data_IF_150054538564
#
_entry.id   IF_150054538564
#
_cell.length_a   1.000
_cell.length_b   1.000
_cell.length_c   1.000
_cell.angle_alpha   90.00
_cell.angle_beta   90.00
_cell.angle_gamma   90.00
#
_symmetry.space_group_name_H-M   'P 1'
#
loop_
_entity.id
_entity.type
_entity.pdbx_description
1 polymer ?
#
# COMPACT_ATOMS: atom_id res chain seq x y z
N UNK A 1 20.64 12.51 -0.91
CA UNK A 1 19.23 12.76 -0.67
C UNK A 1 18.29 11.52 -0.91
N UNK A 2 17.40 11.61 0.24
CA UNK A 2 17.16 9.67 0.41
C UNK A 2 15.81 10.10 -0.57
N UNK A 3 15.65 8.86 -1.39
CA UNK A 3 14.54 8.90 -2.55
C UNK A 3 13.14 8.59 -1.37
N UNK A 4 11.74 8.52 -1.68
CA UNK A 4 10.74 8.34 -1.19
C UNK A 4 9.87 6.92 -1.95
N UNK A 5 9.75 5.85 -1.28
CA UNK A 5 9.05 4.91 -1.73
C UNK A 5 7.56 4.89 -1.58
N UNK A 6 6.78 4.93 -2.06
CA UNK A 6 5.19 4.34 -1.55
C UNK A 6 4.83 3.21 -2.27
N UNK A 7 4.21 2.58 -0.70
CA UNK A 7 4.04 1.11 -0.11
C UNK A 7 2.45 1.31 -0.25
N UNK A 8 1.62 0.59 -1.18
CA UNK A 8 0.37 0.91 -0.81
C UNK A 8 0.03 -0.29 -0.32
N UNK A 9 -1.32 -0.60 0.70
CA UNK A 9 -1.32 -1.97 1.08
C UNK A 9 -2.95 -1.43 1.49
N UNK A 10 -3.21 -2.97 1.53
CA UNK A 10 -5.07 -3.12 1.48
C UNK A 10 -5.01 -4.96 2.94
N UNK A 11 -3.87 -4.64 3.59
CA UNK A 11 -3.62 -5.89 4.37
C UNK A 11 -3.26 -6.98 4.06
N UNK A 12 -3.55 -7.63 2.40
CA UNK A 12 -3.49 -8.72 1.85
C UNK A 12 -2.12 -9.53 2.28
N UNK A 13 -2.03 -10.41 1.86
CA UNK A 13 -0.44 -11.49 1.84
C UNK A 13 0.41 -11.02 0.73
N UNK A 14 -0.14 -10.33 -0.29
CA UNK A 14 1.02 -10.07 -1.37
C UNK A 14 1.19 -8.26 -0.73
N UNK A 15 0.06 -7.60 -0.42
CA UNK A 15 1.20 -6.32 0.27
C UNK A 15 1.63 -6.51 1.26
N UNK A 16 1.47 -7.59 2.15
CA UNK A 16 2.28 -8.14 3.21
C UNK A 16 3.73 -8.27 2.91
N UNK A 17 4.35 -8.82 1.38
CA UNK A 17 5.12 -9.51 1.09
C UNK A 17 5.47 -7.93 0.66
N UNK A 18 4.86 -7.35 -0.48
CA UNK A 18 5.65 -6.08 -0.93
C UNK A 18 6.08 -4.81 0.71
N UNK A 19 5.36 -5.10 1.63
CA UNK A 19 6.03 -4.25 2.74
C UNK A 19 7.22 -5.15 3.27
N UNK A 20 7.62 -6.39 3.15
CA UNK A 20 8.73 -7.10 3.48
C UNK A 20 10.24 -6.75 2.72
N UNK A 21 9.92 -6.47 1.31
CA UNK A 21 10.81 -5.59 0.47
C UNK A 21 11.04 -4.67 -0.04
N UNK A 22 9.71 -3.90 0.48
CA UNK A 22 10.08 -2.28 1.12
C UNK A 22 11.26 -1.92 2.17
N UNK A 23 10.94 -2.16 3.27
CA UNK A 23 11.52 -2.38 4.12
C UNK A 23 13.32 -2.78 4.00
N UNK A 24 13.24 -4.11 3.50
CA UNK A 24 14.47 -4.81 2.77
C UNK A 24 15.34 -3.32 2.27
N UNK A 25 14.84 -3.00 0.97
CA UNK A 25 15.03 -2.13 0.01
C UNK A 25 15.75 -0.90 0.89
N UNK A 26 14.65 -0.29 1.65
CA UNK A 26 15.03 0.72 2.29
C UNK A 26 16.23 0.87 3.38
N UNK A 27 16.20 -0.07 3.99
CA UNK A 27 17.77 -0.17 4.70
C UNK A 27 18.78 -0.46 3.97
N UNK A 28 18.81 -0.78 3.03
CA UNK A 28 20.25 -0.78 1.94
C UNK A 28 20.41 0.82 1.29
N UNK A 29 19.40 1.52 1.17
CA UNK A 29 19.22 2.46 0.46
C UNK A 29 19.08 3.72 1.38
N UNK A 30 18.29 3.96 2.21
CA UNK A 30 17.96 4.77 3.11
C UNK A 30 16.91 5.36 3.27
N UNK A 31 16.28 4.50 2.20
CA UNK A 31 15.26 6.08 0.96
C UNK A 31 14.03 5.64 2.43
N UNK A 32 13.01 6.55 2.52
CA UNK A 32 11.64 6.77 3.19
C UNK A 32 10.79 5.80 2.67
N UNK A 33 9.94 5.54 3.92
CA UNK A 33 8.40 4.25 3.06
C UNK A 33 7.53 5.32 3.47
N UNK A 34 6.55 5.72 2.84
CA UNK A 34 5.35 6.17 2.83
C UNK A 34 4.36 5.05 2.51
N UNK A 35 3.84 4.71 3.79
CA UNK A 35 2.47 3.36 3.66
C UNK A 35 1.61 4.44 3.44
N UNK A 36 0.68 3.57 2.55
CA UNK A 36 -0.88 4.16 2.08
C UNK A 36 -1.60 3.31 1.75
N UNK A 37 -2.81 3.90 2.86
CA UNK A 37 -3.62 2.90 2.66
C UNK A 37 -5.26 3.81 2.07
N UNK A 38 -5.71 3.16 0.53
CA UNK A 38 -6.98 3.95 0.24
C UNK A 38 -8.19 3.12 0.65
N UNK A 39 -9.18 3.82 1.16
CA UNK A 39 -10.30 3.24 1.63
C UNK A 39 -11.41 3.37 0.10
N UNK A 40 -11.33 2.05 -0.44
CA UNK A 40 -12.16 2.06 -1.95
C UNK A 40 -13.38 2.77 -1.89
N UNK A 41 -13.71 4.45 -2.23
CA UNK A 41 -15.63 4.59 -1.89
C UNK A 41 -16.45 4.34 -3.46
N UNK A 42 -15.52 3.60 -4.16
CA UNK A 42 -16.36 2.69 -5.27
C UNK A 42 -17.00 1.56 -5.16
N UNK A 43 -16.42 0.87 -4.04
CA UNK A 43 -16.65 -0.18 -3.68
C UNK A 43 -17.83 -0.06 -2.55
N UNK A 44 -17.44 0.68 -1.86
CA UNK A 44 -18.32 1.50 -0.54
C UNK A 44 -19.56 1.98 -1.52
N UNK A 45 -19.90 2.77 -2.50
CA UNK A 45 -20.67 3.55 -3.22
C UNK A 45 -21.59 2.39 -3.53
N UNK A 46 -21.28 1.51 -3.78
CA UNK A 46 -21.84 0.14 -4.90
C UNK A 46 -22.55 -0.22 -3.96
N UNK A 47 -22.79 -0.33 -2.98
CA UNK A 47 -23.53 -0.95 -1.57
C UNK A 47 -24.47 0.30 -1.49
N UNK A 48 -26.25 -0.15 -2.22
CA UNK A 48 -27.34 0.59 -2.16
C UNK A 48 -27.79 1.41 -0.89
N UNK A 49 -27.46 0.28 0.32
CA UNK A 49 -28.40 0.38 1.60
C UNK A 49 -27.66 0.88 2.40
N UNK A 50 -28.11 2.04 3.19
CA UNK A 50 -27.37 3.20 3.77
C UNK A 50 -26.68 2.64 4.84
N UNK A 51 -27.41 1.43 5.57
CA UNK A 51 -26.92 0.86 7.05
C UNK A 51 -25.94 -0.36 6.58
N UNK A 52 -25.84 -0.84 5.72
CA UNK A 52 -24.94 -2.16 5.32
C UNK A 52 -23.94 -1.13 4.58
N UNK A 53 -24.21 0.10 3.67
CA UNK A 53 -23.02 0.48 3.87
C UNK A 53 -22.17 1.46 4.49
N UNK A 54 -22.82 1.73 5.98
CA UNK A 54 -21.83 2.44 6.62
C UNK A 54 -21.38 1.00 7.60
N UNK A 55 -21.49 -0.12 8.14
CA UNK A 55 -21.26 -1.27 8.55
C UNK A 55 -19.70 -1.60 7.63
N UNK A 56 -19.78 -1.05 6.13
CA UNK A 56 -18.64 -1.57 5.38
C UNK A 56 -17.48 -0.54 5.33
N UNK A 57 -18.29 0.75 5.47
CA UNK A 57 -17.41 2.21 5.96
C UNK A 57 -16.21 1.71 7.56
N UNK A 58 -17.19 1.30 8.28
CA UNK A 58 -16.27 1.05 9.62
C UNK A 58 -15.75 -0.27 8.86
N UNK A 59 -15.99 -1.37 8.22
CA UNK A 59 -15.17 -2.53 8.30
C UNK A 59 -13.92 -1.87 6.98
N UNK A 60 -13.97 -1.32 6.21
CA UNK A 60 -12.89 -0.58 5.49
C UNK A 60 -12.07 0.05 6.65
N UNK A 61 -12.23 0.98 6.86
CA UNK A 61 -11.21 1.17 8.13
C UNK A 61 -10.22 0.81 9.05
N UNK A 62 -11.15 -0.31 9.50
CA UNK A 62 -10.82 -0.94 10.58
C UNK A 62 -9.51 -1.85 9.51
N UNK A 63 -9.68 -2.52 8.34
CA UNK A 63 -8.88 -3.04 7.47
C UNK A 63 -7.94 -2.05 7.07
N UNK A 64 -8.09 -1.01 7.35
CA UNK A 64 -6.89 -0.14 6.79
C UNK A 64 -5.64 0.27 8.29
N UNK A 65 -6.49 -0.14 9.68
CA UNK A 65 -5.73 0.39 10.93
C UNK A 65 -5.01 -1.07 10.97
N UNK A 66 -5.25 -2.15 10.39
CA UNK A 66 -4.40 -3.73 10.72
C UNK A 66 -3.46 -3.49 9.69
N UNK A 67 -4.01 -3.07 8.37
CA UNK A 67 -2.49 -3.09 7.14
C UNK A 67 -1.54 -2.04 8.07
N UNK A 68 -1.69 -1.17 8.37
CA UNK A 68 -0.66 -0.28 9.33
C UNK A 68 -0.12 -0.71 10.31
N UNK A 69 -0.54 -1.41 10.78
CA UNK A 69 -0.22 -2.05 12.06
C UNK A 69 0.78 -3.73 12.04
N UNK A 70 0.22 -4.02 11.06
CA UNK A 70 1.14 -5.05 9.88
C UNK A 70 2.27 -4.82 9.53
N UNK A 71 2.54 -3.43 9.10
CA UNK A 71 3.70 -2.44 8.21
C UNK A 71 4.40 -2.41 9.68
N UNK A 72 3.95 -2.11 10.60
CA UNK A 72 4.71 -1.40 12.01
C UNK A 72 5.33 -2.68 12.65
N UNK A 73 5.00 -3.80 12.68
CA UNK A 73 5.42 -5.55 13.35
C UNK A 73 6.06 -5.34 12.71
N UNK A 74 6.52 -4.98 11.33
CA UNK A 74 7.36 -6.29 10.20
C UNK A 74 8.49 -5.07 10.58
N UNK A 75 8.23 -3.87 10.78
CA UNK A 75 8.95 -2.63 10.49
C UNK A 75 9.95 -3.10 12.28
N UNK A 76 9.10 -2.90 13.17
CA UNK A 76 9.87 -3.37 14.49
C UNK A 76 10.85 -4.44 14.31
N UNK A 77 10.47 -5.87 13.68
CA UNK A 77 10.83 -6.94 13.84
C UNK A 77 12.25 -7.27 13.09
N UNK A 78 12.38 -6.25 12.46
CA UNK A 78 13.57 -6.42 11.19
C UNK A 78 14.27 -5.51 12.03
N UNK A 79 13.87 -4.50 12.87
CA UNK A 79 14.64 -3.65 13.82
C UNK A 79 15.36 -4.43 15.12
N UNK A 80 14.67 -5.26 15.60
CA UNK A 80 14.76 -5.93 16.96
C UNK A 80 15.62 -7.10 16.27
N UNK A 81 15.53 -7.47 15.14
CA UNK A 81 16.87 -8.69 14.92
C UNK A 81 17.96 -7.84 14.03
N UNK A 82 18.31 -6.82 14.14
CA UNK A 82 19.34 -6.10 13.49
C UNK A 82 19.23 -5.62 12.04
N UNK A 83 18.39 -6.16 11.76
CA UNK A 83 18.73 -6.38 10.18
C UNK A 83 17.89 -4.55 9.64
N UNK A 84 17.26 -3.94 10.03
CA UNK A 84 17.12 -2.86 9.78
C UNK A 84 17.40 -1.52 10.81
N UNK A 85 18.40 -0.34 10.26
CA UNK A 85 18.60 0.91 11.33
C UNK A 85 17.41 1.68 11.03
N UNK A 86 17.23 2.24 11.19
CA UNK A 86 16.40 3.29 11.59
C UNK A 86 15.49 3.94 10.22
N UNK A 87 14.60 2.91 9.71
CA UNK A 87 13.98 3.66 8.73
C UNK A 87 13.17 4.70 8.96
N UNK A 88 12.96 5.43 8.13
CA UNK A 88 11.69 6.41 8.25
C UNK A 88 10.50 6.62 7.77
N UNK A 89 9.42 6.27 8.46
CA UNK A 89 8.58 6.46 7.56
C UNK A 89 7.13 7.41 8.18
N UNK A 90 6.11 7.18 6.98
CA UNK A 90 5.04 7.78 7.69
C UNK A 90 3.41 7.11 6.69
N UNK A 91 3.01 7.19 7.25
CA UNK A 91 1.03 6.77 7.23
C UNK A 91 0.42 7.64 6.55
N UNK A 92 -0.25 7.31 5.74
CA UNK A 92 -1.52 8.58 4.90
C UNK A 92 -2.38 7.13 4.79
N UNK A 93 -3.97 7.64 5.05
CA UNK A 93 -5.48 7.24 4.62
C UNK A 93 -5.69 7.87 4.42
N UNK A 94 -6.28 7.42 2.81
CA UNK A 94 -7.29 8.37 1.95
C UNK A 94 -8.46 7.67 1.47
N UNK A 95 -8.88 8.76 1.41
CA UNK A 95 -10.43 7.72 0.53
C UNK A 95 -10.30 8.36 -1.11
N UNK A 96 -11.01 7.17 -2.15
CA UNK A 96 -11.24 7.53 -3.37
C UNK A 96 -10.73 6.06 -4.20
N UNK A 97 -10.95 6.03 -5.39
CA UNK A 97 -10.63 4.77 -6.53
C UNK A 97 -8.81 4.09 -6.03
N UNK A 98 -8.70 3.19 -5.55
CA UNK A 98 -7.59 3.10 -5.34
C UNK A 98 -6.11 3.57 -5.98
N UNK A 99 -6.47 2.85 -7.56
CA UNK A 99 -5.20 3.27 -8.57
C UNK A 99 -5.36 4.95 -8.62
N UNK A 100 -6.42 5.39 -8.58
CA UNK A 100 -6.14 6.85 -9.13
C UNK A 100 -5.74 7.82 -7.87
N UNK A 101 -5.95 7.49 -6.87
CA UNK A 101 -5.26 8.10 -5.49
C UNK A 101 -4.16 7.57 -5.05
N UNK A 102 -3.62 6.19 -5.74
CA UNK A 102 -2.22 5.72 -5.78
C UNK A 102 -1.24 6.79 -6.39
N UNK A 103 -1.68 6.92 -7.89
CA UNK A 103 -1.08 8.00 -8.54
C UNK A 103 -1.18 9.34 -8.41
N UNK A 104 -2.30 9.68 -7.83
CA UNK A 104 -2.47 11.01 -7.17
C UNK A 104 -1.32 11.53 -6.14
N UNK A 105 -1.17 10.58 -5.18
CA UNK A 105 0.18 10.82 -4.19
C UNK A 105 1.64 10.53 -4.55
N UNK A 106 1.36 9.76 -5.90
CA UNK A 106 3.04 9.80 -6.36
C UNK A 106 3.56 11.32 -6.63
N UNK A 107 2.59 12.50 -7.14
CA UNK A 107 3.15 13.51 -7.36
C UNK A 107 2.70 14.52 -6.17
N UNK A 108 2.03 13.97 -5.29
CA UNK A 108 1.74 15.02 -3.98
C UNK A 108 2.80 14.68 -3.64
N UNK A 109 3.46 13.63 -2.91
CA UNK A 109 3.96 13.40 -2.17
C UNK A 109 5.77 13.01 -2.70
N UNK A 110 6.17 13.60 -3.63
CA UNK A 110 7.18 13.47 -4.79
C UNK A 110 7.55 11.96 -4.54
N UNK A 111 7.11 11.04 -5.35
CA UNK A 111 7.10 9.21 -4.62
C UNK A 111 8.38 9.35 -6.37
N UNK A 112 9.36 8.63 -5.14
CA UNK A 112 10.70 7.82 -6.73
C UNK A 112 10.31 6.73 -7.36
N UNK A 113 9.31 5.99 -6.41
CA UNK A 113 9.63 4.67 -6.83
C UNK A 113 8.40 4.02 -6.18
N UNK A 114 7.43 3.38 -6.70
CA UNK A 114 5.76 2.59 -6.35
C UNK A 114 6.74 0.89 -5.85
N UNK A 115 6.57 0.24 -4.53
CA UNK A 115 6.47 -1.38 -4.43
C UNK A 115 5.24 -1.56 -4.03
N UNK A 116 4.50 -2.35 -4.78
CA UNK A 116 2.98 -2.79 -4.85
C UNK A 116 3.06 -4.06 -5.17
N UNK A 117 2.10 -5.22 -4.39
CA UNK A 117 1.46 -6.66 -3.94
C UNK A 117 1.24 -6.77 -5.53
N UNK A 118 1.26 -7.86 -6.15
CA UNK A 118 0.72 -8.23 -7.53
C UNK A 118 -1.13 -8.33 -7.75
N UNK A 119 -1.77 -8.44 -6.86
CA UNK A 119 -2.97 -8.58 -6.45
C UNK A 119 -3.35 -8.22 -5.45
N UNK A 120 -4.45 -7.39 -4.80
CA UNK A 120 -4.78 -7.35 -3.48
C UNK A 120 -5.73 -8.45 -3.10
N UNK A 121 -6.77 -7.86 -2.01
CA UNK A 121 -7.70 -8.49 -1.10
C UNK A 121 -8.05 -9.55 -1.63
N UNK A 122 -8.79 -8.97 -2.98
CA UNK A 122 -10.36 -9.85 -4.04
C UNK A 122 -9.13 -9.92 -5.08
N UNK A 123 -8.19 -10.24 -4.71
CA UNK A 123 -6.67 -10.87 -5.88
C UNK A 123 -7.56 -11.89 -6.68
N UNK A 124 -7.29 -11.81 -8.41
CA UNK A 124 -7.91 -12.58 -9.12
C UNK A 124 -6.42 -13.71 -9.41
N UNK A 125 -6.96 -13.84 -10.63
CA UNK A 125 -5.73 -15.45 -10.96
C UNK A 125 -4.42 -15.24 -10.40
N UNK A 126 -3.48 -16.12 -10.62
CA UNK A 126 -1.91 -16.60 -9.77
C UNK A 126 -1.19 -15.53 -11.04
N UNK A 127 -1.61 -15.46 -12.21
CA UNK A 127 -0.94 -14.81 -13.47
C UNK A 127 -1.33 -13.45 -13.91
N UNK A 128 -2.20 -13.02 -13.23
CA UNK A 128 -2.76 -11.95 -13.88
C UNK A 128 -1.90 -10.42 -12.68
N UNK A 129 -2.10 -9.44 -12.70
CA UNK A 129 -1.88 -8.49 -11.80
C UNK A 129 -3.57 -7.91 -11.44
N UNK A 130 -3.36 -7.45 -10.34
CA UNK A 130 -4.32 -7.08 -9.92
C UNK A 130 -5.15 -5.90 -10.27
N UNK A 131 -6.12 -5.41 -10.57
CA UNK A 131 -6.90 -4.59 -11.39
C UNK A 131 -5.49 -2.75 -10.98
N UNK A 132 -5.57 -2.93 -9.68
CA UNK A 132 -5.60 -1.93 -9.09
C UNK A 132 -3.52 -1.51 -9.93
N UNK A 133 -2.88 -2.76 -9.20
CA UNK A 133 -1.62 -2.72 -10.22
C UNK A 133 -1.44 -3.02 -11.37
N UNK A 134 -2.65 -3.29 -11.89
CA UNK A 134 -2.12 -3.11 -13.46
C UNK A 134 -2.02 -1.66 -14.00
N UNK A 135 -3.46 -0.80 -13.35
CA UNK A 135 -3.34 0.35 -13.57
C UNK A 135 -2.29 1.48 -13.27
N UNK A 136 -1.90 1.08 -11.92
CA UNK A 136 -1.03 1.83 -11.53
C UNK A 136 0.12 1.72 -12.20
N UNK A 137 0.95 0.27 -12.46
CA UNK A 137 2.39 0.02 -13.21
C UNK A 137 1.70 0.86 -14.91
N UNK A 138 0.58 0.85 -15.89
CA UNK A 138 0.59 1.45 -16.62
C UNK A 138 0.47 2.70 -16.82
N UNK A 139 0.17 3.37 -15.37
CA UNK A 139 -0.13 4.74 -15.84
C UNK A 139 0.99 5.67 -14.67
N UNK A 140 1.58 4.88 -13.63
CA UNK A 140 3.17 5.99 -13.47
C UNK A 140 4.22 6.16 -14.25
N UNK A 141 4.71 7.21 -13.07
CA UNK A 141 5.49 8.33 -14.09
C UNK A 141 6.70 7.75 -13.49
N UNK A 142 6.87 6.89 -12.44
CA UNK A 142 8.16 6.30 -11.97
C UNK A 142 8.62 4.92 -11.77
N UNK A 143 9.17 4.29 -11.45
CA UNK A 143 9.69 2.74 -11.56
C UNK A 143 8.56 2.27 -10.35
N UNK A 144 7.71 1.15 -11.35
CA UNK A 144 6.84 0.44 -9.88
C UNK A 144 7.53 -1.22 -10.07
N UNK A 145 7.29 -1.62 -8.52
CA UNK A 145 8.01 -2.88 -8.79
C UNK A 145 6.79 -3.97 -8.05
N UNK A 146 6.47 -4.76 -8.64
CA UNK A 146 5.49 -5.76 -8.42
C UNK A 146 5.58 -6.66 -7.68
N UNK A 147 5.28 -7.02 -6.53
CA UNK A 147 5.84 -8.54 -6.02
C UNK A 147 4.09 -9.08 -5.65
N UNK A 148 4.71 -10.79 -5.77
CA UNK A 148 3.91 -11.10 -5.82
C UNK A 148 4.23 -12.31 -4.87
#
# INVERSE_FOLDING_TARGET
>A
MNKKILLPTDGSKNAERAGEYAISHADITGDEIVVLHVIDTDYLNSVPQPDVRNDLDKELRADGKRAVETFKTQLEESQCNGKCQNIEFKVLVKEGKPADTILKTIDEEDIDQVIIGKSGKHGLERYLLGKTSDKVVKAAKVPVNVIS
#
